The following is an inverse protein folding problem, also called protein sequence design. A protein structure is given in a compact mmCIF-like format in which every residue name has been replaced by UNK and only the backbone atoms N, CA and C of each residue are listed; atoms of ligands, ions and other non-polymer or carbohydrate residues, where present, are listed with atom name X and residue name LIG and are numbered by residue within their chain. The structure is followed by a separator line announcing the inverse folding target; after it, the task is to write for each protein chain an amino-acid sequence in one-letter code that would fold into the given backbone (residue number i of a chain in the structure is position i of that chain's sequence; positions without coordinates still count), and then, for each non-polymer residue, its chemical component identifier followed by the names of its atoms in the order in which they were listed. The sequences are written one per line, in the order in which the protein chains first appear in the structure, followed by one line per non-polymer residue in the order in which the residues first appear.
data_IF_146470221866
#
_entry.id   IF_146470221866
#
_cell.length_a   1.000
_cell.length_b   1.000
_cell.length_c   1.000
_cell.angle_alpha   90.00
_cell.angle_beta   90.00
_cell.angle_gamma   90.00
#
_symmetry.space_group_name_H-M   'P 1'
#
loop_
_entity.id
_entity.type
_entity.pdbx_description
1 polymer ?
#
# COMPACT_ATOMS: atom_id res chain seq x y z
N UNK A 1 -5.46 21.02 6.02
CA UNK A 1 -5.79 19.65 5.20
C UNK A 1 -7.47 18.98 5.61
N UNK A 2 -7.83 18.07 4.74
CA UNK A 2 -9.08 17.36 5.84
C UNK A 2 -8.64 16.22 6.71
N UNK A 3 -7.53 15.94 6.32
CA UNK A 3 -6.96 14.88 7.09
C UNK A 3 -6.32 15.37 8.13
N UNK A 4 -6.86 17.02 8.73
CA UNK A 4 -6.23 17.41 10.14
C UNK A 4 -7.87 17.31 11.01
N UNK A 5 -8.91 17.42 10.55
CA UNK A 5 -10.13 17.65 10.83
C UNK A 5 -10.94 16.34 11.43
N UNK A 6 -10.53 15.94 12.36
CA UNK A 6 -11.19 14.76 12.83
C UNK A 6 -12.64 14.58 12.28
N UNK A 7 -13.62 15.62 12.81
CA UNK A 7 -14.90 15.45 12.83
C UNK A 7 -15.29 15.06 11.04
N UNK A 8 -14.69 15.61 10.26
CA UNK A 8 -14.69 15.52 9.32
C UNK A 8 -14.62 14.24 8.36
N UNK A 9 -13.37 13.72 8.97
CA UNK A 9 -12.79 12.53 9.23
C UNK A 9 -13.53 11.16 9.25
N UNK A 10 -14.20 11.35 10.45
CA UNK A 10 -15.44 10.68 11.18
C UNK A 10 -16.84 10.18 10.00
N UNK A 11 -17.01 11.50 9.56
CA UNK A 11 -18.24 11.09 8.19
C UNK A 11 -18.05 11.22 7.04
N UNK A 12 -16.88 10.27 6.85
CA UNK A 12 -16.08 10.26 5.56
C UNK A 12 -16.06 8.76 5.74
N UNK A 13 -16.86 7.73 4.38
CA UNK A 13 -16.73 6.24 4.31
C UNK A 13 -15.65 5.47 3.81
N UNK A 14 -14.96 6.92 2.91
CA UNK A 14 -13.58 6.74 2.59
C UNK A 14 -12.76 7.86 2.21
N UNK A 15 -11.23 7.81 2.58
CA UNK A 15 -10.80 8.82 2.56
C UNK A 15 -9.84 8.58 1.09
N UNK A 16 -9.54 9.46 0.19
CA UNK A 16 -8.39 9.17 -1.06
C UNK A 16 -7.45 10.55 -1.36
N UNK A 17 -5.94 9.81 -0.79
CA UNK A 17 -4.76 11.17 -0.63
C UNK A 17 -4.27 11.11 -2.06
N UNK A 18 -4.42 11.42 -2.86
CA UNK A 18 -3.53 11.71 -3.93
C UNK A 18 -2.02 12.27 -3.89
N UNK A 19 -1.03 11.31 -4.49
CA UNK A 19 0.17 11.60 -4.48
C UNK A 19 1.12 12.35 -5.91
N UNK A 20 1.78 13.24 -5.23
CA UNK A 20 2.22 13.67 -6.85
C UNK A 20 3.84 13.54 -5.77
N UNK A 21 4.86 13.20 -7.02
CA UNK A 21 6.62 13.61 -7.04
C UNK A 21 6.51 14.84 -7.35
N UNK A 22 7.82 15.30 -6.83
CA UNK A 22 8.11 16.46 -6.34
C UNK A 22 8.51 17.47 -7.64
N UNK A 23 8.98 16.76 -9.06
CA UNK A 23 8.89 17.39 -10.24
C UNK A 23 7.61 17.87 -10.68
N UNK A 24 6.39 16.76 -10.34
CA UNK A 24 5.12 17.29 -10.60
C UNK A 24 4.27 17.78 -10.10
N UNK A 25 4.64 18.34 -8.83
CA UNK A 25 4.31 19.01 -7.85
C UNK A 25 4.70 21.03 -8.37
N UNK A 26 6.05 20.84 -8.57
CA UNK A 26 7.33 21.78 -8.95
C UNK A 26 6.66 22.71 -9.92
N UNK A 27 6.14 21.69 -11.32
CA UNK A 27 5.86 21.82 -12.80
C UNK A 27 4.27 22.31 -12.61
N UNK A 28 4.09 21.85 -11.90
CA UNK A 28 2.05 22.50 -11.51
C UNK A 28 1.86 23.50 -10.59
N UNK A 29 3.47 24.14 -9.64
CA UNK A 29 2.80 25.49 -9.17
C UNK A 29 3.44 26.67 -9.75
N UNK A 30 4.64 26.00 -10.27
CA UNK A 30 5.14 27.33 -11.37
C UNK A 30 4.12 27.33 -12.33
N UNK A 31 3.53 26.90 -13.19
CA UNK A 31 2.34 26.96 -14.01
C UNK A 31 1.47 27.48 -13.33
N UNK A 32 0.84 27.99 -12.16
CA UNK A 32 0.25 29.06 -11.88
C UNK A 32 0.09 30.01 -11.71
N UNK A 33 -0.29 31.08 -12.55
CA UNK A 33 0.00 32.33 -12.99
C UNK A 33 -1.55 33.50 -12.70
N UNK A 34 -2.06 32.84 -12.64
CA UNK A 34 -3.50 33.17 -11.55
C UNK A 34 -3.49 33.54 -9.93
N UNK A 35 -2.97 33.25 -9.31
CA UNK A 35 -2.66 32.96 -7.79
C UNK A 35 -2.07 34.56 -7.06
N UNK A 36 -2.89 35.13 -6.18
CA UNK A 36 -3.16 36.26 -5.86
C UNK A 36 -3.09 36.33 -4.03
N UNK A 37 -2.21 36.60 -3.22
CA UNK A 37 -0.66 37.39 -3.69
C UNK A 37 -0.04 35.75 -4.47
N UNK A 38 1.06 36.31 -5.50
CA UNK A 38 1.78 35.17 -5.97
C UNK A 38 2.79 35.15 -5.36
N UNK A 39 3.31 33.60 -5.75
CA UNK A 39 4.19 32.61 -4.89
C UNK A 39 5.68 33.52 -4.83
N UNK A 40 6.10 33.72 -3.68
CA UNK A 40 7.38 34.25 -3.28
C UNK A 40 8.64 33.57 -3.87
N UNK A 41 9.80 33.87 -4.55
CA UNK A 41 10.71 33.27 -4.73
C UNK A 41 11.18 32.45 -3.29
N UNK A 42 10.95 30.89 -3.49
CA UNK A 42 11.64 29.83 -2.17
C UNK A 42 10.67 29.43 -1.33
N UNK A 43 8.98 30.05 -2.07
CA UNK A 43 8.26 29.39 -1.57
C UNK A 43 7.56 28.20 -1.74
N UNK A 44 8.17 27.28 -2.99
CA UNK A 44 8.11 25.71 -2.64
C UNK A 44 8.63 24.90 -2.02
N UNK A 45 9.67 25.36 -2.30
CA UNK A 45 10.78 24.66 -1.11
C UNK A 45 10.30 24.86 0.37
N UNK A 46 10.16 25.95 0.80
CA UNK A 46 10.11 26.12 2.11
C UNK A 46 8.77 26.36 2.89
N UNK A 47 7.70 26.30 2.15
CA UNK A 47 6.39 26.42 2.39
C UNK A 47 5.29 25.26 1.67
N UNK A 48 5.33 25.04 0.29
CA UNK A 48 4.41 24.52 0.13
C UNK A 48 4.23 22.99 -0.27
N UNK A 49 5.49 22.77 -0.54
CA UNK A 49 6.37 21.16 -0.73
C UNK A 49 6.32 20.37 0.80
N UNK A 50 6.98 21.37 1.78
CA UNK A 50 6.83 20.74 3.36
C UNK A 50 5.55 20.92 3.65
N UNK A 51 4.70 21.91 3.19
CA UNK A 51 3.34 21.42 4.17
C UNK A 51 2.80 20.10 3.24
N UNK A 52 3.01 20.01 1.73
CA UNK A 52 2.09 18.81 1.47
C UNK A 52 3.13 17.62 1.94
N UNK A 53 4.49 17.38 2.15
CA UNK A 53 4.79 16.28 3.11
C UNK A 53 4.11 15.87 4.42
N UNK A 54 4.51 16.75 5.31
CA UNK A 54 3.33 17.15 6.69
C UNK A 54 2.34 16.38 6.30
N UNK A 55 1.64 16.82 5.30
CA UNK A 55 -0.10 16.12 5.40
C UNK A 55 -0.21 14.49 4.76
N UNK A 56 1.10 14.81 4.06
CA UNK A 56 1.01 13.08 3.49
C UNK A 56 1.52 12.41 4.24
N UNK A 57 2.54 12.81 5.16
CA UNK A 57 3.00 11.67 6.43
C UNK A 57 2.21 11.63 7.31
N UNK A 58 1.23 12.61 7.82
CA UNK A 58 -0.11 12.55 8.84
C UNK A 58 -0.88 12.14 7.94
N UNK A 59 -1.24 11.21 6.64
CA UNK A 59 -1.81 10.42 6.17
C UNK A 59 -1.60 9.12 6.28
N UNK A 60 -0.44 8.84 6.17
CA UNK A 60 0.35 7.53 5.99
C UNK A 60 0.32 7.17 7.61
N UNK A 61 0.69 7.84 8.65
CA UNK A 61 0.63 7.52 9.98
C UNK A 61 -0.80 6.98 10.34
N UNK A 62 -1.86 8.09 10.15
CA UNK A 62 -3.52 7.61 10.40
C UNK A 62 -3.96 6.37 9.17
N UNK A 63 -3.06 6.09 8.15
CA UNK A 63 -3.54 4.69 7.43
C UNK A 63 -3.15 3.83 7.97
N UNK A 64 -2.55 3.56 9.19
CA UNK A 64 -1.72 2.35 9.73
C UNK A 64 -3.20 1.79 10.88
N UNK A 65 -3.79 2.74 11.24
CA UNK A 65 -5.02 2.12 11.56
C UNK A 65 -6.16 2.49 11.50
N UNK A 66 -6.69 3.59 9.90
CA UNK A 66 -7.42 3.53 10.07
C UNK A 66 -7.60 2.73 8.30
N UNK A 67 -8.54 2.07 7.89
CA UNK A 67 -8.53 1.12 6.79
C UNK A 67 -9.13 1.93 5.30
N UNK A 68 -9.69 3.17 5.75
CA UNK A 68 -10.89 4.22 4.73
C UNK A 68 -9.84 4.79 4.12
N UNK A 69 -8.21 4.95 4.34
CA UNK A 69 -7.00 5.87 3.69
C UNK A 69 -6.75 4.79 2.32
N UNK A 70 -6.62 5.71 1.07
CA UNK A 70 -6.65 5.00 0.17
C UNK A 70 -5.43 5.74 -0.64
N UNK A 71 -4.28 5.55 -1.09
CA UNK A 71 -3.31 6.37 -1.84
C UNK A 71 -3.22 6.40 -2.95
N UNK A 72 -3.04 7.07 -3.89
CA UNK A 72 -3.52 7.56 -5.39
C UNK A 72 -2.38 8.44 -6.31
N UNK A 73 -1.41 7.71 -7.02
CA UNK A 73 -0.20 8.20 -7.67
C UNK A 73 -0.68 8.81 -8.63
N UNK A 74 -0.71 10.05 -8.69
CA UNK A 74 -1.35 11.12 -9.91
C UNK A 74 -0.20 11.91 -10.83
N UNK A 75 1.03 11.63 -10.66
CA UNK A 75 2.03 11.87 -11.07
C UNK A 75 2.18 11.41 -12.51
N UNK A 76 1.70 10.11 -13.03
CA UNK A 76 1.74 9.89 -14.39
C UNK A 76 0.66 10.26 -15.33
N UNK A 77 0.48 11.08 -16.17
CA UNK A 77 -0.37 10.95 -17.43
C UNK A 77 -1.25 9.44 -17.88
N UNK A 78 -2.23 9.20 -17.13
CA UNK A 78 -2.76 8.09 -17.28
C UNK A 78 -4.07 7.53 -18.22
N UNK A 79 -3.90 9.10 -19.28
CA UNK A 79 -5.36 8.72 -19.89
C UNK A 79 -4.98 9.39 -21.33
N UNK A 80 -5.22 8.20 -22.28
CA UNK A 80 -5.83 8.58 -23.83
C UNK A 80 -7.04 8.51 -24.08
N UNK A 81 -7.95 8.27 -23.15
CA UNK A 81 -9.29 8.56 -23.93
C UNK A 81 -9.84 8.30 -21.91
N UNK A 82 -10.72 9.79 -21.99
CA UNK A 82 -11.41 10.11 -20.78
C UNK A 82 -12.28 9.50 -19.91
N UNK A 83 -12.82 8.90 -20.78
CA UNK A 83 -14.62 8.44 -20.01
C UNK A 83 -14.30 7.07 -19.31
N UNK A 84 -14.06 5.99 -19.98
CA UNK A 84 -14.29 4.53 -19.72
C UNK A 84 -13.25 4.25 -18.89
N UNK A 85 -11.65 4.54 -19.25
CA UNK A 85 -10.20 4.80 -17.98
C UNK A 85 -10.49 5.12 -16.54
N UNK A 86 -11.84 6.38 -16.66
CA UNK A 86 -12.16 7.25 -15.28
C UNK A 86 -12.85 5.92 -14.59
N UNK A 87 -13.93 5.20 -14.78
CA UNK A 87 -14.98 4.13 -14.72
C UNK A 87 -14.16 3.31 -13.88
N UNK A 88 -12.99 2.81 -14.96
CA UNK A 88 -12.16 1.30 -14.68
C UNK A 88 -11.64 1.77 -13.16
N UNK A 89 -11.04 2.80 -13.58
CA UNK A 89 -10.48 3.54 -11.86
C UNK A 89 -10.70 3.37 -11.14
N UNK A 90 -11.91 4.45 -10.83
CA UNK A 90 -13.16 4.52 -9.78
C UNK A 90 -13.43 3.34 -9.46
N UNK A 91 -13.77 2.43 -10.45
CA UNK A 91 -14.14 0.68 -9.40
C UNK A 91 -12.80 0.39 -8.85
N UNK A 92 -11.40 0.40 -9.50
CA UNK A 92 -10.04 -0.07 -8.85
C UNK A 92 -10.25 0.53 -7.47
N UNK A 93 -10.17 2.07 -7.96
CA UNK A 93 -9.74 2.85 -6.04
C UNK A 93 -11.02 2.12 -5.22
N UNK A 94 -12.55 1.87 -5.58
CA UNK A 94 -13.58 1.70 -4.50
C UNK A 94 -13.41 -0.01 -4.05
N UNK A 95 -12.99 -0.80 -5.20
CA UNK A 95 -12.79 -2.30 -4.25
C UNK A 95 -11.55 -2.74 -4.06
N UNK A 96 -10.19 -1.87 -4.26
CA UNK A 96 -9.30 -2.66 -3.62
C UNK A 96 -8.98 -1.69 -2.38
N UNK A 97 -8.99 -2.81 -1.47
CA UNK A 97 -8.46 -2.43 -0.18
C UNK A 97 -7.12 -2.57 0.49
N UNK A 98 -6.27 -1.86 0.49
CA UNK A 98 -4.89 -2.13 0.54
C UNK A 98 -4.74 -1.02 2.34
N UNK A 99 -3.69 -1.94 3.10
CA UNK A 99 -3.42 -1.19 4.64
C UNK A 99 -2.20 -2.26 4.79
N UNK A 100 -1.62 -1.09 5.02
CA UNK A 100 -0.26 -1.26 5.56
C UNK A 100 -0.50 -1.20 7.06
N UNK A 101 -0.41 -1.93 8.21
CA UNK A 101 -0.97 -1.57 9.69
C UNK A 101 0.38 -2.44 10.50
N UNK A 102 0.00 -1.89 11.79
CA UNK A 102 0.98 -2.44 12.78
C UNK A 102 0.26 -3.04 14.06
N UNK A 103 -0.87 -3.43 13.68
CA UNK A 103 -2.14 -3.77 14.63
C UNK A 103 -1.98 -5.47 14.01
N UNK A 104 -2.75 -6.38 14.78
CA UNK A 104 -2.79 -7.98 14.62
C UNK A 104 -3.86 -7.83 13.21
N UNK A 105 -3.87 -8.58 12.05
CA UNK A 105 -4.80 -8.83 11.52
C UNK A 105 -5.51 -10.23 11.92
N UNK A 106 -6.92 -9.02 11.55
CA UNK A 106 -8.33 -9.85 12.01
C UNK A 106 -9.33 -10.60 10.26
N UNK A 107 -8.64 -11.87 10.52
CA UNK A 107 -9.17 -12.75 9.14
C UNK A 107 -10.49 -12.63 9.17
N UNK A 108 -11.19 -12.49 9.68
CA UNK A 108 -12.87 -12.68 9.31
C UNK A 108 -13.19 -11.41 8.92
N UNK A 109 -12.80 -10.07 9.21
CA UNK A 109 -12.89 -8.84 9.10
C UNK A 109 -12.29 -8.68 7.90
N UNK A 110 -11.06 -8.90 7.41
CA UNK A 110 -10.27 -8.58 6.15
C UNK A 110 -10.99 -9.57 5.13
N UNK A 111 -11.73 -10.55 5.36
CA UNK A 111 -12.46 -11.58 4.35
C UNK A 111 -13.87 -10.84 3.89
N UNK A 112 -14.44 -10.33 5.06
CA UNK A 112 -15.94 -9.39 4.98
C UNK A 112 -15.60 -8.05 3.52
N UNK A 113 -14.45 -7.45 4.05
CA UNK A 113 -14.22 -6.71 2.60
C UNK A 113 -14.48 -7.01 1.29
N UNK A 114 -13.72 -8.30 0.87
CA UNK A 114 -13.52 -9.10 -0.39
C UNK A 114 -15.11 -9.99 -0.78
N UNK A 115 -15.88 -9.62 0.32
CA UNK A 115 -17.63 -10.23 0.08
C UNK A 115 -18.01 -9.29 -1.02
N UNK A 116 -18.78 -9.63 -2.03
CA UNK A 116 -19.62 -9.12 -2.93
C UNK A 116 -20.34 -10.17 -3.63
N UNK A 117 -21.73 -9.93 -3.69
CA UNK A 117 -23.09 -10.41 -4.11
C UNK A 117 -22.92 -10.89 -5.70
N UNK A 118 -22.00 -10.62 -6.19
CA UNK A 118 -21.73 -11.10 -7.27
C UNK A 118 -20.61 -12.16 -7.56
N UNK A 119 -19.98 -12.47 -6.32
CA UNK A 119 -18.76 -13.54 -6.55
C UNK A 119 -19.59 -14.72 -5.34
N UNK A 120 -19.49 -15.74 -6.60
CA UNK A 120 -19.37 -17.46 -5.71
C UNK A 120 -17.91 -17.95 -5.20
N UNK A 121 -17.31 -16.90 -5.60
CA UNK A 121 -15.69 -17.06 -4.39
C UNK A 121 -15.20 -16.44 -4.43
N UNK A 122 -14.36 -16.69 -2.83
CA UNK A 122 -12.98 -15.58 -2.48
C UNK A 122 -11.92 -16.58 -1.95
N UNK A 123 -10.96 -16.34 -2.22
CA UNK A 123 -9.66 -17.00 -2.40
C UNK A 123 -8.98 -15.91 -1.34
N UNK A 124 -8.40 -16.38 -0.12
CA UNK A 124 -7.85 -16.12 0.44
C UNK A 124 -6.40 -16.62 1.51
N UNK A 125 -5.09 -15.98 0.82
CA UNK A 125 -3.59 -16.18 1.56
C UNK A 125 -3.18 -15.56 2.85
N UNK A 126 -3.05 -16.54 3.84
CA UNK A 126 -2.33 -15.96 5.24
C UNK A 126 -1.08 -16.28 5.44
N UNK A 127 -0.47 -15.32 5.30
CA UNK A 127 1.07 -15.81 5.38
C UNK A 127 1.39 -15.46 7.02
N UNK A 128 1.79 -16.55 7.58
CA UNK A 128 1.54 -17.19 9.19
C UNK A 128 3.09 -17.51 9.14
N UNK A 129 3.63 -16.86 10.40
CA UNK A 129 4.87 -17.04 10.96
C UNK A 129 5.36 -18.16 11.57
N UNK A 130 5.92 -19.03 10.71
CA UNK A 130 6.55 -20.58 11.38
C UNK A 130 7.37 -20.26 12.71
N UNK A 131 7.26 -21.08 13.34
CA UNK A 131 8.45 -21.32 14.57
C UNK A 131 10.21 -21.97 14.01
N UNK A 132 10.07 -22.09 12.99
CA UNK A 132 11.62 -22.57 12.11
C UNK A 132 12.19 -21.89 11.06
N UNK A 133 13.17 -21.57 10.77
CA UNK A 133 14.00 -21.15 9.47
C UNK A 133 15.10 -21.45 9.48
N UNK A 134 15.63 -22.15 8.05
CA UNK A 134 17.15 -23.11 8.18
C UNK A 134 17.57 -24.09 9.36
N UNK A 135 16.24 -24.45 10.36
CA UNK A 135 17.33 -25.33 10.93
C UNK A 135 17.13 -24.67 12.80
N UNK A 136 16.79 -23.42 12.29
CA UNK A 136 16.74 -22.21 13.93
C UNK A 136 15.44 -22.44 14.78
N UNK A 137 15.04 -21.97 15.51
CA UNK A 137 13.80 -21.96 16.53
C UNK A 137 13.97 -20.35 16.08
N UNK A 138 12.52 -19.73 15.46
CA UNK A 138 12.17 -18.34 15.56
C UNK A 138 11.16 -17.90 16.48
N UNK A 139 11.80 -17.09 17.35
CA UNK A 139 10.58 -15.87 18.19
C UNK A 139 9.71 -15.33 17.47
N UNK A 140 10.10 -14.40 16.64
CA UNK A 140 9.52 -13.42 15.92
C UNK A 140 9.63 -13.23 14.91
N UNK A 141 9.30 -12.42 14.01
CA UNK A 141 9.46 -11.66 12.96
C UNK A 141 9.02 -10.48 12.80
N UNK A 142 10.42 -9.35 12.84
CA UNK A 142 9.74 -7.76 12.52
C UNK A 142 9.82 -7.20 10.91
N UNK A 143 8.94 -6.32 10.95
CA UNK A 143 8.56 -6.12 9.82
C UNK A 143 8.98 -4.74 9.62
N UNK A 144 9.27 -4.08 8.59
CA UNK A 144 9.25 -2.84 8.56
C UNK A 144 9.11 -2.39 6.96
N UNK A 145 8.31 -1.07 6.22
CA UNK A 145 7.89 -0.38 4.91
C UNK A 145 8.09 0.50 4.70
N UNK A 146 8.47 1.07 3.50
CA UNK A 146 8.38 2.27 2.89
C UNK A 146 7.06 2.40 2.25
N UNK A 147 6.31 2.99 3.43
CA UNK A 147 4.66 3.21 3.33
C UNK A 147 4.07 3.74 1.67
N UNK A 148 4.50 4.62 1.39
CA UNK A 148 4.32 5.45 0.26
C UNK A 148 4.56 4.48 -1.39
N UNK A 149 5.37 4.11 -0.99
CA UNK A 149 6.59 3.13 -2.14
C UNK A 149 5.74 1.97 -2.09
N UNK A 150 5.64 1.40 -1.06
CA UNK A 150 4.79 0.04 -1.06
C UNK A 150 3.00 0.14 -1.37
N UNK A 151 2.71 1.21 -0.69
CA UNK A 151 1.04 1.18 -1.69
C UNK A 151 1.21 1.89 -3.22
N UNK A 152 2.09 2.30 -3.43
CA UNK A 152 2.13 2.23 -5.26
C UNK A 152 2.40 1.34 -5.71
N UNK A 153 3.26 0.44 -5.13
CA UNK A 153 3.76 -0.87 -5.84
C UNK A 153 2.55 -1.92 -5.53
N UNK A 154 1.51 -2.07 -4.41
CA UNK A 154 0.49 -2.71 -4.25
C UNK A 154 -0.38 -2.36 -5.03
N UNK A 155 -1.00 -1.00 -5.72
CA UNK A 155 -1.87 -0.30 -6.73
C UNK A 155 -1.37 -1.07 -7.66
N UNK A 156 -0.44 -0.97 -8.12
CA UNK A 156 0.45 -1.35 -9.34
C UNK A 156 0.03 -3.07 -9.66
N UNK A 157 0.34 -3.63 -8.52
CA UNK A 157 -0.10 -5.20 -8.16
C UNK A 157 -1.68 -5.12 -8.84
N UNK A 158 -2.38 -5.03 -8.30
CA UNK A 158 -3.53 -4.61 -7.96
C UNK A 158 -4.28 -4.44 -9.83
N UNK A 159 -4.06 -3.51 -10.14
CA UNK A 159 -4.14 -3.01 -12.04
C UNK A 159 -3.45 -4.64 -12.57
N UNK A 160 -2.36 -4.92 -12.27
CA UNK A 160 -1.61 -6.25 -13.12
C UNK A 160 -3.05 -7.55 -13.13
N UNK A 161 -3.08 -7.58 -12.06
CA UNK A 161 -4.19 -8.50 -11.63
C UNK A 161 -5.46 -8.43 -12.49
N UNK A 162 -6.10 -7.65 -12.52
CA UNK A 162 -6.87 -7.23 -13.20
C UNK A 162 -6.83 -7.26 -14.64
N UNK A 163 -5.96 -6.97 -14.95
CA UNK A 163 -5.46 -7.17 -16.80
C UNK A 163 -5.30 -8.63 -16.96
N UNK A 164 -4.74 -9.29 -16.26
CA UNK A 164 -4.91 -10.72 -16.59
C UNK A 164 -6.14 -11.33 -15.60
N UNK A 165 -7.16 -10.98 -14.75
CA UNK A 165 -8.02 -11.28 -14.21
C UNK A 165 -9.57 -10.74 -14.32
N UNK A 166 -10.04 -10.47 -15.45
CA UNK A 166 -10.70 -9.17 -15.59
C UNK A 166 -12.21 -9.45 -14.78
N UNK A 167 -12.31 -10.61 -14.47
CA UNK A 167 -13.79 -10.69 -13.47
C UNK A 167 -13.35 -11.32 -12.27
N UNK A 168 -12.22 -10.30 -11.59
CA UNK A 168 -12.20 -10.08 -10.17
C UNK A 168 -13.18 -8.91 -9.54
N UNK A 169 -13.27 -9.13 -8.51
CA UNK A 169 -14.27 -7.85 -8.12
C UNK A 169 -13.58 -7.23 -7.63
N UNK A 170 -12.85 -7.64 -6.06
CA UNK A 170 -12.46 -7.21 -4.81
C UNK A 170 -10.89 -7.68 -4.59
N UNK A 171 -10.24 -6.64 -4.71
CA UNK A 171 -8.85 -7.18 -4.16
C UNK A 171 -8.50 -6.22 -2.39
N UNK A 172 -8.03 -6.93 -1.66
CA UNK A 172 -7.96 -7.16 -0.11
C UNK A 172 -6.26 -7.61 0.22
N UNK A 173 -5.53 -6.30 0.22
CA UNK A 173 -4.28 -6.85 0.67
C UNK A 173 -4.08 -6.32 2.20
N UNK A 174 -3.80 -6.71 3.30
CA UNK A 174 -3.35 -5.72 4.17
C UNK A 174 -2.30 -6.44 4.67
N UNK A 175 -1.06 -5.94 5.16
CA UNK A 175 0.70 -6.38 5.80
C UNK A 175 0.09 -5.61 7.03
N UNK A 176 0.59 -6.57 7.83
CA UNK A 176 1.16 -5.94 9.40
C UNK A 176 3.09 -5.81 9.23
N UNK A 177 2.91 -4.49 10.03
CA UNK A 177 4.81 -4.40 10.15
C UNK A 177 4.85 -4.57 11.80
N UNK A 178 6.04 -3.83 12.04
CA UNK A 178 6.11 -4.25 13.57
C UNK A 178 6.69 -5.80 13.93
N UNK A 179 6.31 -6.25 14.90
CA UNK A 179 6.56 -7.60 15.76
C UNK A 179 4.83 -8.39 15.35
N UNK A 180 5.64 -9.63 14.41
CA UNK A 180 4.72 -10.47 14.25
C UNK A 180 5.20 -12.08 14.73
N UNK A 181 4.11 -12.63 15.92
CA UNK A 181 4.88 -13.53 16.83
C UNK A 181 4.92 -15.25 15.85
N UNK A 182 5.15 -16.15 16.36
CA UNK A 182 5.00 -17.45 15.45
C UNK A 182 3.50 -17.58 16.14
N UNK A 183 2.81 -17.93 14.75
CA UNK A 183 1.39 -18.39 14.37
C UNK A 183 0.41 -17.60 13.95
N UNK A 184 1.44 -16.01 13.83
CA UNK A 184 0.43 -15.11 13.17
C UNK A 184 0.78 -14.59 11.94
N UNK A 185 -0.14 -14.06 11.49
CA UNK A 185 -0.18 -13.60 9.97
C UNK A 185 0.53 -12.47 9.79
N UNK A 186 1.46 -12.43 9.07
CA UNK A 186 1.97 -10.92 8.57
C UNK A 186 1.76 -10.22 7.58
N UNK A 187 0.79 -10.99 6.46
CA UNK A 187 -0.13 -10.64 5.40
C UNK A 187 -1.17 -11.88 5.38
N UNK A 188 -2.21 -11.14 4.93
CA UNK A 188 -3.09 -11.21 4.39
C UNK A 188 -4.15 -11.07 3.07
N UNK A 189 -4.30 -11.52 2.36
CA UNK A 189 -4.32 -11.68 1.00
C UNK A 189 -5.86 -12.18 0.06
N UNK A 190 -6.82 -11.44 0.22
CA UNK A 190 -8.22 -12.08 -0.19
C UNK A 190 -8.55 -11.65 -1.86
N UNK A 191 -8.49 -12.17 -2.38
CA UNK A 191 -9.78 -11.89 -3.86
C UNK A 191 -11.08 -12.76 -4.08
N UNK A 192 -11.97 -11.91 -4.53
CA UNK A 192 -13.02 -12.33 -5.20
C UNK A 192 -13.68 -12.85 -6.40
N UNK A 193 -14.18 -13.53 -6.79
CA UNK A 193 -14.87 -13.41 -8.48
C UNK A 193 -15.71 -14.07 -8.20
N UNK A 194 -16.91 -13.97 -9.13
CA UNK A 194 -18.09 -15.09 -10.00
C UNK A 194 -17.36 -16.54 -9.58
N UNK A 195 -16.38 -16.73 -10.05
CA UNK A 195 -15.85 -18.18 -10.20
C UNK A 195 -14.33 -18.64 -9.74
N UNK A 196 -14.22 -19.53 -9.11
CA UNK A 196 -12.78 -19.78 -7.95
C UNK A 196 -11.73 -19.93 -8.66
N UNK A 197 -11.71 -20.27 -10.37
CA UNK A 197 -10.66 -20.25 -10.69
C UNK A 197 -9.54 -18.75 -10.25
N UNK A 198 -10.35 -17.44 -10.99
CA UNK A 198 -9.95 -16.75 -11.28
C UNK A 198 -9.52 -15.94 -9.96
N UNK A 199 -10.24 -16.23 -8.69
CA UNK A 199 -9.47 -15.93 -7.10
C UNK A 199 -8.54 -16.11 -6.94
N UNK A 200 -8.72 -18.21 -6.98
CA UNK A 200 -7.47 -18.93 -6.62
C UNK A 200 -6.05 -17.81 -7.54
N UNK A 201 -6.14 -17.76 -9.04
CA UNK A 201 -5.17 -17.81 -9.29
C UNK A 201 -4.70 -16.10 -9.30
N UNK A 202 -5.60 -15.40 -9.08
CA UNK A 202 -5.37 -13.86 -8.77
C UNK A 202 -4.68 -13.93 -7.53
N UNK A 203 -4.90 -14.41 -6.41
CA UNK A 203 -4.46 -14.68 -5.09
C UNK A 203 -3.10 -14.67 -5.07
N UNK A 204 -2.74 -16.14 -5.49
CA UNK A 204 -1.44 -16.88 -5.50
C UNK A 204 -0.32 -15.78 -6.54
N UNK A 205 -0.85 -15.15 -7.61
CA UNK A 205 0.21 -13.89 -8.27
C UNK A 205 -0.05 -12.46 -7.37
N UNK A 206 -1.05 -12.23 -6.39
CA UNK A 206 -0.84 -11.18 -6.07
C UNK A 206 0.28 -11.15 -4.77
N UNK A 207 0.32 -12.61 -4.54
CA UNK A 207 1.70 -13.13 -3.35
C UNK A 207 2.75 -12.70 -3.95
N UNK A 208 2.91 -13.61 -5.09
CA UNK A 208 4.37 -13.53 -5.64
C UNK A 208 4.86 -12.09 -5.93
N UNK A 209 4.20 -11.08 -6.64
CA UNK A 209 4.57 -9.89 -6.53
C UNK A 209 4.86 -9.36 -5.44
N UNK A 210 3.81 -9.31 -4.44
CA UNK A 210 4.13 -8.77 -3.85
C UNK A 210 5.28 -8.81 -2.60
N UNK A 211 5.54 -10.45 -2.66
CA UNK A 211 6.95 -10.54 -2.41
C UNK A 211 8.29 -10.39 -3.38
N UNK A 212 8.27 -10.05 -4.43
CA UNK A 212 9.47 -9.75 -5.70
C UNK A 212 9.55 -8.13 -5.49
N UNK A 213 7.92 -7.21 -5.58
CA UNK A 213 8.10 -5.56 -6.33
C UNK A 213 8.13 -4.69 -5.24
N UNK A 214 7.17 -5.21 -3.85
CA UNK A 214 7.32 -4.19 -2.53
C UNK A 214 8.12 -4.17 -1.67
N UNK A 215 8.08 -3.07 -1.33
CA UNK A 215 9.33 -2.48 -0.65
C UNK A 215 9.29 -2.71 1.16
N UNK A 216 8.18 -4.47 1.36
CA UNK A 216 8.91 -4.13 3.06
C UNK A 216 10.06 -5.46 3.30
N UNK A 217 10.56 -4.99 4.78
CA UNK A 217 11.88 -5.36 4.53
C UNK A 217 11.65 -6.39 6.26
N UNK A 218 11.95 -7.64 5.79
CA UNK A 218 12.05 -8.56 7.66
C UNK A 218 13.03 -8.74 8.14
N UNK A 219 12.77 -8.72 9.16
CA UNK A 219 14.28 -9.47 10.22
C UNK A 219 13.69 -10.62 11.13
N UNK A 220 14.30 -11.31 11.56
CA UNK A 220 14.38 -12.78 11.53
C UNK A 220 14.55 -12.80 13.25
N UNK A 221 14.07 -12.77 14.48
CA UNK A 221 14.47 -13.08 15.50
C UNK A 221 14.82 -14.47 15.75
N UNK A 222 15.56 -14.87 16.54
CA UNK A 222 15.92 -16.33 16.95
C UNK A 222 15.69 -16.86 18.21
N UNK A 223 15.36 -17.83 18.42
CA UNK A 223 15.42 -18.13 20.17
C UNK A 223 16.54 -18.43 20.63
N UNK A 224 17.48 -18.60 20.07
CA UNK A 224 18.83 -18.85 20.48
C UNK A 224 19.56 -17.60 21.38
N UNK A 225 19.19 -16.28 20.77
CA UNK A 225 20.30 -15.06 21.53
C UNK A 225 21.25 -15.18 21.06
N UNK A 226 22.02 -15.97 20.36
CA UNK A 226 23.35 -16.33 19.79
C UNK A 226 23.80 -15.10 19.10
N UNK A 227 22.77 -14.88 18.22
CA UNK A 227 23.08 -14.45 17.01
C UNK A 227 21.81 -13.07 16.39
N UNK A 228 22.36 -12.25 16.68
CA UNK A 228 21.13 -11.14 15.74
C UNK A 228 20.65 -11.09 14.26
N UNK A 229 19.75 -11.32 14.56
CA UNK A 229 18.64 -11.48 12.96
C UNK A 229 19.81 -10.49 11.93
N UNK A 230 19.36 -10.67 10.59
CA UNK A 230 19.80 -9.72 9.77
C UNK A 230 18.39 -9.07 8.97
N UNK A 231 18.20 -7.87 8.94
CA UNK A 231 17.01 -7.50 7.91
C UNK A 231 17.39 -8.27 6.36
N UNK A 232 16.32 -8.79 5.61
CA UNK A 232 16.39 -9.61 4.80
C UNK A 232 15.62 -8.32 3.76
N UNK A 233 16.04 -8.08 2.68
CA UNK A 233 14.96 -6.99 1.46
C UNK A 233 14.71 -8.15 0.53
N UNK A 234 13.90 -8.01 -0.58
CA UNK A 234 13.48 -8.38 -1.49
C UNK A 234 14.44 -7.91 -3.05
N UNK A 235 14.97 -8.72 -3.69
CA UNK A 235 16.53 -8.50 -4.76
C UNK A 235 16.31 -7.98 -5.32
N UNK A 236 15.07 -7.06 -5.57
CA UNK A 236 15.32 -5.60 -6.71
C UNK A 236 15.84 -4.38 -5.51
N UNK A 237 15.46 -4.73 -4.34
CA UNK A 237 15.48 -3.61 -3.30
C UNK A 237 17.14 -2.70 -3.21
N UNK A 238 17.95 -3.93 -3.78
CA UNK A 238 19.75 -3.41 -3.97
C UNK A 238 19.83 -2.61 -5.43
N UNK A 239 18.67 -2.30 -6.05
CA UNK A 239 18.76 -1.05 -7.28
C UNK A 239 18.15 0.01 -6.82
N UNK A 240 17.19 0.22 -6.02
CA UNK A 240 16.63 0.84 -5.44
C UNK A 240 17.27 1.85 -4.24
N UNK A 241 17.63 1.32 -3.45
CA UNK A 241 18.36 1.78 -2.22
C UNK A 241 19.28 3.07 -2.96
N UNK A 242 20.00 2.54 -3.97
CA UNK A 242 21.03 4.00 -4.13
C UNK A 242 19.77 5.28 -4.84
N UNK A 243 18.69 5.16 -5.07
CA UNK A 243 17.60 6.01 -5.42
C UNK A 243 17.43 6.70 -4.55
N UNK A 244 16.86 6.00 -3.14
CA UNK A 244 16.19 6.56 -2.46
C UNK A 244 17.27 7.63 -1.25
N UNK A 245 18.80 7.36 -1.39
CA UNK A 245 19.85 7.81 -0.49
C UNK A 245 20.04 9.15 -1.46
N UNK A 246 19.70 9.38 -2.70
CA UNK A 246 20.09 10.08 -3.78
C UNK A 246 18.84 11.03 -3.84
N UNK A 247 17.78 10.85 -2.81
CA UNK A 247 16.64 11.78 -2.92
C UNK A 247 15.78 12.49 -1.71
N UNK A 248 16.93 12.31 -0.20
CA UNK A 248 16.67 12.77 1.23
C UNK A 248 15.67 12.69 1.52
N UNK A 249 14.80 11.20 1.04
CA UNK A 249 13.27 10.70 1.91
C UNK A 249 14.00 10.04 3.61
#
# INVERSE_FOLDING_TARGET
MITEMDEILELCDRVIVLTLDVNTCRQRREARTDYVPPDTPGYFEHVAFPAYLRHLNRALIRSRTDARFTFIDVSEPRYSDRNESIIDYRTQILNDHIKITDTRLDLETIMKLAADSSCGAISTFCGVTRDNHDGRGVASLSYDAHDLMAYKKLRKICARIREQHPDIRKIVIFHRVGEVKVGESSVIICTSSPHRKSAIHATEMCIDLLKEEVPIFKYEEYTDGEEKGKWKSNEEDKKEKNVAEQLNL
#
